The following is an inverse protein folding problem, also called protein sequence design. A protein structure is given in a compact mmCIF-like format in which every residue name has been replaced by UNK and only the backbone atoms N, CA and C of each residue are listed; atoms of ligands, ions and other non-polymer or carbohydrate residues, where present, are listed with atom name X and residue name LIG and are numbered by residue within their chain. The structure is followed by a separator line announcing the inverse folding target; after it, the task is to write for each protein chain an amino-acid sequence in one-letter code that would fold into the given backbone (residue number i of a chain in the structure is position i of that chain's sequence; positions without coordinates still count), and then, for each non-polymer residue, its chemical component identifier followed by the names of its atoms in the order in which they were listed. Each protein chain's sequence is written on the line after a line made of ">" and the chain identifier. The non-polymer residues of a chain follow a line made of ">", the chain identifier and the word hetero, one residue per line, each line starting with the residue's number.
data_IF_096384926761
#
_entry.id   IF_096384926761
#
_cell.length_a   1.000
_cell.length_b   1.000
_cell.length_c   1.000
_cell.angle_alpha   90.00
_cell.angle_beta   90.00
_cell.angle_gamma   90.00
#
_symmetry.space_group_name_H-M   'P 1'
#
loop_
_entity.id
_entity.type
_entity.pdbx_description
1 polymer ?
#
# COMPACT_ATOMS: atom_id res chain seq x y z
N UNK A 1 8.64 -17.58 -4.60
CA UNK A 1 7.34 -16.42 -3.85
C UNK A 1 6.49 -16.80 -4.55
N UNK A 2 5.42 -16.82 -3.40
CA UNK A 2 4.43 -17.18 -3.38
C UNK A 2 2.90 -15.55 -4.36
N UNK A 3 2.35 -15.62 -4.82
CA UNK A 3 1.66 -14.83 -5.12
C UNK A 3 0.21 -15.52 -5.50
N UNK A 4 -0.72 -14.36 -5.48
CA UNK A 4 -2.47 -14.60 -5.66
C UNK A 4 -2.78 -13.79 -6.33
N UNK A 5 -3.98 -13.83 -6.74
CA UNK A 5 -4.81 -13.09 -7.93
C UNK A 5 -6.13 -13.02 -7.79
N UNK A 6 -6.78 -12.53 -7.70
CA UNK A 6 -7.93 -12.22 -7.10
C UNK A 6 -8.98 -11.09 -7.43
N UNK A 7 -10.49 -10.95 -7.34
CA UNK A 7 -11.08 -10.10 -7.43
C UNK A 7 -11.35 -9.76 -5.41
N UNK A 8 -10.94 -8.53 -4.83
CA UNK A 8 -11.11 -8.43 -3.41
C UNK A 8 -12.30 -7.39 -2.86
N UNK A 9 -13.05 -6.99 -1.92
CA UNK A 9 -14.00 -5.84 -1.72
C UNK A 9 -13.20 -4.98 -1.06
N UNK A 10 -13.60 -3.70 -1.49
CA UNK A 10 -13.25 -2.30 -0.76
C UNK A 10 -13.50 -1.97 0.53
N UNK A 11 -13.01 -1.93 1.57
CA UNK A 11 -13.86 -1.61 2.93
C UNK A 11 -13.65 -0.66 3.14
N UNK A 12 -12.70 0.07 3.13
CA UNK A 12 -12.67 1.46 3.09
C UNK A 12 -11.73 2.67 2.08
N UNK A 13 -12.40 4.02 1.79
CA UNK A 13 -11.82 4.70 0.78
C UNK A 13 -11.64 5.91 1.49
N UNK A 14 -10.19 6.84 1.81
CA UNK A 14 -10.02 8.48 1.86
C UNK A 14 -9.17 8.96 1.25
N UNK A 15 -9.66 9.94 0.88
CA UNK A 15 -8.84 11.21 0.05
C UNK A 15 -8.28 11.59 1.07
N UNK A 16 -6.62 11.45 0.86
CA UNK A 16 -5.62 12.23 1.61
C UNK A 16 -5.22 13.27 1.27
N UNK A 17 -5.24 13.58 -0.09
CA UNK A 17 -4.92 15.18 -0.52
C UNK A 17 -5.48 14.97 -1.88
N UNK A 18 -5.25 16.08 -2.43
CA UNK A 18 -5.85 16.59 -3.82
C UNK A 18 -5.82 15.56 -5.02
N UNK A 19 -4.79 14.81 -5.38
CA UNK A 19 -4.39 13.64 -5.62
C UNK A 19 -4.06 11.98 -5.33
N UNK A 20 -4.26 11.65 -3.85
CA UNK A 20 -4.03 11.13 -3.14
C UNK A 20 -5.07 10.29 -2.64
N UNK A 21 -5.35 8.89 -2.88
CA UNK A 21 -6.30 7.81 -2.20
C UNK A 21 -5.72 6.64 -1.59
N UNK A 22 -6.17 6.69 -0.62
CA UNK A 22 -6.33 5.02 0.37
C UNK A 22 -7.70 4.33 0.15
N UNK A 23 -7.15 2.93 0.19
CA UNK A 23 -7.97 2.06 0.14
C UNK A 23 -7.77 0.93 0.87
N UNK A 24 -8.49 0.51 1.95
CA UNK A 24 -8.41 -0.47 2.66
C UNK A 24 -9.38 -2.21 1.70
N UNK A 25 -8.30 -3.07 1.57
CA UNK A 25 -8.74 -4.55 0.76
C UNK A 25 -9.17 -5.18 1.75
N UNK A 26 -10.04 -5.35 1.73
CA UNK A 26 -10.45 -7.26 2.36
C UNK A 26 -9.40 -8.21 1.28
N UNK A 27 -8.49 -8.89 2.13
CA UNK A 27 -8.08 -10.02 1.09
C UNK A 27 -7.01 -10.63 2.10
N UNK A 28 -7.20 -11.25 2.97
CA UNK A 28 -6.74 -12.30 3.81
C UNK A 28 -5.52 -13.06 3.52
N UNK A 29 -5.48 -13.30 2.21
CA UNK A 29 -4.15 -14.58 1.96
C UNK A 29 -3.14 -13.76 1.32
N UNK A 30 -3.72 -12.61 0.67
CA UNK A 30 -2.56 -11.88 0.03
C UNK A 30 -1.97 -11.23 1.49
N UNK A 31 -3.08 -10.48 2.65
CA UNK A 31 -2.39 -10.01 3.68
C UNK A 31 -1.79 -11.02 4.54
N UNK A 32 -1.87 -12.02 4.99
CA UNK A 32 -1.46 -13.41 5.53
C UNK A 32 0.28 -13.51 4.67
N UNK A 33 0.31 -13.19 3.09
CA UNK A 33 1.78 -13.56 3.07
C UNK A 33 2.54 -12.47 2.62
N UNK A 34 1.83 -11.28 2.79
CA UNK A 34 2.81 -10.17 2.80
C UNK A 34 3.60 -9.56 3.83
N UNK A 35 4.45 -8.59 3.18
CA UNK A 35 5.63 -8.53 4.28
C UNK A 35 5.54 -7.03 3.68
N UNK A 36 6.15 -5.81 4.93
CA UNK A 36 6.76 -4.62 4.41
C UNK A 36 8.31 -4.44 3.84
N UNK A 37 7.33 -3.29 2.67
CA UNK A 37 8.41 -3.03 1.43
C UNK A 37 7.81 -3.72 -0.18
N UNK A 38 6.99 -5.04 0.45
CA UNK A 38 6.28 -5.50 -0.85
C UNK A 38 4.87 -4.42 -1.53
N UNK A 39 4.81 -4.78 -2.64
CA UNK A 39 3.81 -4.16 -3.48
C UNK A 39 2.87 -4.86 -4.19
N UNK A 40 2.01 -4.35 -4.66
CA UNK A 40 0.71 -5.52 -5.58
C UNK A 40 0.24 -4.70 -6.62
N UNK A 41 -0.02 -5.46 -7.66
CA UNK A 41 -0.43 -5.40 -9.08
C UNK A 41 -1.91 -5.05 -8.94
N UNK A 42 -2.78 -3.76 -9.34
CA UNK A 42 -4.38 -3.81 -9.56
C UNK A 42 -4.39 -3.49 -10.73
N UNK A 43 -5.41 -4.17 -11.33
CA UNK A 43 -5.99 -4.05 -12.85
C UNK A 43 -7.46 -2.93 -12.77
N UNK A 44 -6.71 -1.98 -13.33
CA UNK A 44 -7.91 -1.15 -13.62
C UNK A 44 -9.01 -1.20 -14.43
N UNK A 45 -10.35 -0.99 -14.30
CA UNK A 45 -11.56 -1.45 -15.15
C UNK A 45 -11.46 -1.05 -16.62
N UNK A 46 -11.59 -1.72 -17.39
CA UNK A 46 -11.20 -0.98 -19.05
C UNK A 46 -9.58 -1.22 -19.10
N UNK A 47 -8.92 -1.51 -18.02
CA UNK A 47 -7.54 -1.34 -18.50
C UNK A 47 -6.66 -2.82 -19.01
N UNK A 48 -5.81 -2.97 -19.35
CA UNK A 48 -4.90 -3.99 -20.01
C UNK A 48 -3.83 -4.33 -19.25
N UNK A 49 -3.02 -3.00 -18.38
CA UNK A 49 -2.04 -2.67 -17.96
C UNK A 49 -2.13 -2.58 -16.66
N UNK A 50 -1.41 -3.20 -15.33
CA UNK A 50 -1.78 -3.61 -14.09
C UNK A 50 -1.05 -2.24 -13.45
N UNK A 51 -1.55 -2.11 -12.31
CA UNK A 51 -0.71 -0.69 -11.49
C UNK A 51 0.14 -1.19 -10.36
N UNK A 52 1.43 -1.27 -10.51
CA UNK A 52 2.28 -1.20 -9.11
C UNK A 52 1.94 -0.39 -7.90
N UNK A 53 1.55 -0.77 -6.64
CA UNK A 53 0.97 0.22 -5.46
C UNK A 53 1.54 -0.54 -4.65
N UNK A 54 2.52 0.04 -4.39
CA UNK A 54 3.02 -0.24 -2.70
C UNK A 54 2.32 -0.59 -1.32
N UNK A 55 2.30 -1.66 -0.60
CA UNK A 55 1.52 -1.59 0.73
C UNK A 55 1.99 -0.61 1.58
N UNK A 56 0.77 0.26 1.87
CA UNK A 56 1.55 1.26 3.07
C UNK A 56 0.52 0.29 4.54
N UNK A 57 0.01 -0.64 4.51
CA UNK A 57 -0.58 -0.95 5.93
C UNK A 57 -1.02 -2.65 5.41
N UNK A 58 -1.04 -3.54 6.43
CA UNK A 58 -1.33 -5.09 6.43
C UNK A 58 -1.36 -5.07 7.88
N UNK A 59 -2.77 -6.02 7.46
CA UNK A 59 -3.53 -5.97 9.01
C UNK A 59 -3.67 -7.83 9.15
N UNK A 60 -2.93 -8.92 9.44
CA UNK A 60 -3.20 -10.14 9.02
C UNK A 60 -4.53 -10.70 10.03
N UNK A 61 -4.62 -10.02 11.21
CA UNK A 61 -6.25 -10.68 11.88
C UNK A 61 -6.92 -10.05 11.11
N UNK A 62 -7.16 -8.82 10.72
CA UNK A 62 -8.56 -8.79 9.89
C UNK A 62 -8.08 -8.78 8.54
N UNK A 63 -7.21 -9.47 8.04
CA UNK A 63 -6.79 -9.80 7.07
C UNK A 63 -7.06 -8.93 5.53
N UNK A 64 -6.74 -7.65 6.15
CA UNK A 64 -6.52 -6.90 5.08
C UNK A 64 -5.64 -6.07 4.88
N UNK A 65 -5.01 -5.38 3.38
CA UNK A 65 -3.98 -4.50 2.90
C UNK A 65 -4.73 -3.13 2.58
N UNK A 66 -3.68 -2.02 2.86
CA UNK A 66 -3.86 -0.65 2.50
C UNK A 66 -3.00 -0.29 1.69
N UNK A 67 -3.26 0.16 0.45
CA UNK A 67 -2.96 0.69 -0.62
C UNK A 67 -3.08 2.48 -0.68
N UNK A 68 -1.71 3.32 -1.10
CA UNK A 68 -2.00 4.68 -1.13
C UNK A 68 -1.36 4.83 -2.29
N UNK A 69 -2.16 5.85 -3.22
CA UNK A 69 -1.86 5.90 -4.30
C UNK A 69 -1.69 7.23 -5.26
N UNK A 70 -1.15 8.47 -5.92
CA UNK A 70 -1.27 9.54 -6.54
C UNK A 70 -1.79 9.41 -7.55
N UNK A 71 -2.97 9.95 -8.35
CA UNK A 71 -4.03 10.26 -9.58
C UNK A 71 -2.79 10.42 -10.87
N UNK A 72 -2.05 9.95 -11.73
CA UNK A 72 -1.26 10.30 -12.16
C UNK A 72 -1.54 9.88 -13.94
N UNK A 73 -2.48 9.46 -13.65
CA UNK A 73 -3.15 9.08 -15.19
C UNK A 73 -4.45 8.14 -15.46
N UNK A 74 -5.00 8.00 -16.88
CA UNK A 74 -6.35 7.48 -16.52
C UNK A 74 -6.31 5.97 -15.54
N UNK A 75 -5.53 5.10 -15.83
CA UNK A 75 -5.42 3.88 -14.73
C UNK A 75 -5.99 3.99 -13.37
N UNK A 76 -4.78 5.11 -12.61
CA UNK A 76 -4.73 5.94 -11.19
C UNK A 76 -6.50 6.52 -11.13
N UNK A 77 -7.22 7.15 -12.15
CA UNK A 77 -8.09 7.81 -12.26
C UNK A 77 -9.12 6.86 -12.55
N UNK A 78 -9.61 5.46 -12.65
CA UNK A 78 -9.76 4.56 -13.16
C UNK A 78 -9.91 3.72 -11.60
N UNK A 79 -9.02 3.71 -11.36
CA UNK A 79 -8.81 3.33 -9.30
C UNK A 79 -9.40 3.99 -8.72
N UNK A 80 -9.36 5.17 -8.50
CA UNK A 80 -9.80 6.03 -7.79
C UNK A 80 -11.10 6.28 -8.07
N UNK A 81 -11.49 5.72 -8.75
CA UNK A 81 -13.28 5.84 -8.87
C UNK A 81 -14.36 4.80 -8.19
N UNK A 82 -13.09 4.14 -8.07
CA UNK A 82 -13.60 2.62 -6.91
C UNK A 82 -14.50 2.98 -5.35
N UNK A 83 -15.61 2.47 -5.42
CA UNK A 83 -16.21 2.60 -4.29
C UNK A 83 -16.09 1.52 -3.31
N UNK A 84 -15.99 1.99 -1.91
CA UNK A 84 -16.74 1.16 -0.78
C UNK A 84 -17.84 0.00 -0.93
N UNK A 85 -17.16 -1.55 -1.31
CA UNK A 85 -18.30 -2.13 -1.87
C UNK A 85 -17.68 -2.88 -2.93
N UNK A 86 -16.88 -2.13 -3.91
CA UNK A 86 -16.68 -2.54 -5.12
C UNK A 86 -15.54 -3.88 -4.55
N UNK A 87 -15.20 -4.42 -5.74
CA UNK A 87 -13.88 -5.64 -5.70
C UNK A 87 -13.05 -5.01 -6.66
N UNK A 88 -11.62 -4.91 -5.84
CA UNK A 88 -10.29 -4.87 -7.22
C UNK A 88 -9.66 -5.85 -7.33
N UNK A 89 -9.18 -6.05 -8.80
CA UNK A 89 -8.10 -7.04 -9.08
C UNK A 89 -7.29 -7.29 -8.90
N UNK A 90 -6.62 -7.88 -7.46
CA UNK A 90 -5.58 -7.42 -7.11
C UNK A 90 -4.39 -8.97 -7.26
N UNK A 91 -3.22 -8.63 -8.06
CA UNK A 91 -2.36 -9.45 -7.80
C UNK A 91 -1.22 -9.14 -6.39
N UNK A 92 -0.63 -9.86 -6.09
CA UNK A 92 0.52 -10.19 -4.90
C UNK A 92 0.39 -10.73 -4.07
N UNK A 93 1.28 -11.02 -3.07
CA UNK A 93 2.50 -9.54 -2.68
C UNK A 93 3.12 -10.09 -3.89
N UNK A 94 3.78 -8.64 -4.19
CA UNK A 94 5.34 -8.74 -4.90
C UNK A 94 6.16 -8.15 -4.30
N UNK A 95 7.15 -8.41 -4.80
CA UNK A 95 8.02 -8.19 -4.60
C UNK A 95 9.05 -8.84 -3.46
N UNK A 96 10.35 -8.65 -2.99
CA UNK A 96 11.20 -8.50 -2.04
C UNK A 96 10.86 -7.40 -0.56
N UNK A 97 10.55 -8.02 0.31
CA UNK A 97 10.36 -7.34 1.47
C UNK A 97 11.55 -6.37 2.23
N UNK A 98 11.71 -5.61 2.66
CA UNK A 98 12.70 -4.71 3.78
C UNK A 98 13.60 -5.80 4.13
N UNK A 99 14.74 -5.86 4.02
CA UNK A 99 15.62 -6.70 5.19
C UNK A 99 15.05 -5.91 6.38
N UNK A 100 15.00 -6.70 7.48
CA UNK A 100 14.33 -6.22 8.93
C UNK A 100 15.38 -6.62 9.58
N UNK A 101 15.62 -5.74 10.57
CA UNK A 101 16.89 -5.96 11.86
C UNK A 101 15.96 -6.21 13.47
N UNK A 102 16.09 -7.14 13.71
CA UNK A 102 15.42 -7.17 14.85
C UNK A 102 15.95 -6.88 16.14
N UNK A 103 17.10 -6.52 16.06
CA UNK A 103 18.26 -6.57 17.02
C UNK A 103 18.74 -4.79 17.09
N UNK A 104 18.48 -4.53 16.27
CA UNK A 104 19.06 -2.77 15.92
C UNK A 104 18.16 -1.94 16.69
N UNK A 105 19.06 -0.84 17.77
CA UNK A 105 18.32 -0.47 18.92
C UNK A 105 17.98 1.10 18.32
N UNK A 106 18.24 1.18 16.83
CA UNK A 106 17.70 2.55 16.71
C UNK A 106 17.42 2.08 15.06
N UNK A 107 16.74 2.39 14.13
CA UNK A 107 16.38 2.58 12.93
C UNK A 107 15.57 4.31 12.50
N UNK A 108 16.09 4.39 11.26
CA UNK A 108 16.05 5.64 10.69
C UNK A 108 15.11 5.38 9.51
N UNK A 109 13.70 5.58 8.88
CA UNK A 109 13.24 5.58 8.31
C UNK A 109 13.01 6.69 7.32
N UNK A 110 13.40 6.50 5.57
CA UNK A 110 13.55 8.02 5.08
C UNK A 110 12.30 7.83 4.23
N UNK A 111 11.67 8.79 3.44
CA UNK A 111 10.24 8.61 2.33
C UNK A 111 10.17 9.78 2.25
N UNK A 112 9.89 9.67 0.61
CA UNK A 112 9.67 11.29 -0.52
C UNK A 112 8.86 11.04 -0.81
N UNK A 113 7.78 11.96 -0.53
CA UNK A 113 6.61 12.19 -1.03
C UNK A 113 5.65 10.64 -1.01
N UNK A 114 5.51 9.66 -2.13
CA UNK A 114 4.70 8.61 -2.33
C UNK A 114 5.51 7.53 -1.93
N UNK A 115 6.70 8.00 -1.41
CA UNK A 115 7.77 6.76 -0.78
C UNK A 115 7.17 7.01 0.60
N UNK A 116 6.31 7.79 1.03
CA UNK A 116 6.14 7.87 2.52
C UNK A 116 5.56 6.60 2.90
N UNK A 117 4.00 6.60 2.33
CA UNK A 117 2.97 5.27 2.44
C UNK A 117 4.02 4.27 3.16
N UNK A 118 5.06 3.47 2.25
CA UNK A 118 5.41 2.01 2.34
C UNK A 118 6.08 2.10 3.62
N UNK A 119 6.51 3.30 4.54
CA UNK A 119 7.70 3.31 5.55
C UNK A 119 6.59 2.83 6.69
N UNK A 120 5.46 2.88 6.79
CA UNK A 120 4.30 2.98 7.78
C UNK A 120 4.64 0.97 8.17
N UNK A 121 4.34 0.49 7.49
CA UNK A 121 4.70 -1.01 7.77
C UNK A 121 5.51 -0.93 8.70
N UNK A 122 6.91 -0.40 8.80
CA UNK A 122 8.48 0.08 9.29
C UNK A 122 8.11 0.40 10.55
N UNK A 123 7.34 1.27 10.34
CA UNK A 123 7.27 2.12 11.58
C UNK A 123 6.40 1.39 12.41
N UNK A 124 5.40 0.31 12.22
CA UNK A 124 4.68 -0.30 13.47
C UNK A 124 5.05 -1.53 13.51
N UNK A 125 6.59 -2.19 12.61
CA UNK A 125 7.28 -3.29 13.10
C UNK A 125 8.27 -2.71 13.92
N UNK A 126 9.34 -1.12 13.81
CA UNK A 126 10.35 -1.07 14.97
C UNK A 126 9.65 -0.22 16.31
N UNK A 127 8.29 0.34 16.32
CA UNK A 127 7.72 1.12 17.02
C UNK A 127 8.74 2.16 17.64
N UNK A 128 9.03 2.13 18.63
CA UNK A 128 9.96 3.36 19.55
C UNK A 128 11.03 3.31 19.15
N UNK A 129 11.52 2.72 18.26
CA UNK A 129 13.25 2.25 18.02
C UNK A 129 12.75 3.12 16.77
N UNK A 130 12.01 3.04 16.27
CA UNK A 130 12.04 4.15 14.97
C UNK A 130 11.91 5.32 14.80
N UNK A 131 12.62 6.24 13.98
CA UNK A 131 12.90 7.55 13.83
C UNK A 131 12.01 7.77 11.94
N UNK A 132 11.27 8.68 11.67
CA UNK A 132 10.46 8.67 10.48
C UNK A 132 11.06 10.29 10.55
N UNK A 133 11.49 10.02 8.98
CA UNK A 133 11.86 11.44 8.15
C UNK A 133 11.39 11.45 7.29
N UNK A 134 10.09 12.76 6.93
CA UNK A 134 9.24 12.29 5.80
C UNK A 134 8.94 13.87 5.29
N UNK A 135 9.70 13.67 3.62
CA UNK A 135 9.81 14.81 2.83
C UNK A 135 8.61 14.72 2.12
N UNK A 136 8.25 16.37 1.29
CA UNK A 136 6.82 16.47 0.52
C UNK A 136 7.45 17.28 -0.39
N UNK A 137 6.89 17.40 -1.86
CA UNK A 137 6.90 18.57 -2.37
C UNK A 137 6.70 19.98 -2.40
N UNK A 138 5.22 19.60 -1.36
CA UNK A 138 4.59 20.98 -1.02
C UNK A 138 3.86 20.57 -0.16
N UNK A 139 2.92 21.99 0.99
CA UNK A 139 2.08 21.25 2.20
C UNK A 139 0.85 20.67 1.71
N UNK A 140 0.11 20.87 -0.03
CA UNK A 140 -0.49 19.96 -0.44
C UNK A 140 -0.39 18.54 -0.67
N UNK A 141 0.41 17.80 -0.35
CA UNK A 141 0.76 16.39 -0.12
C UNK A 141 0.25 15.76 1.47
#
# INVERSE_FOLDING_TARGET
>A
MHYLQGRYPVLEKKILAKNMVQYVILCPEIAAAAQPGQFVHILPVGHTLRRPISLCGIDKEKGTICIVFELKGSGTETLAACNVGDCMDVLGPLGHGFTLLPDAKRVVLLGGGIGNPPMLPLAQYYQERATVISGFRSAEF
#
